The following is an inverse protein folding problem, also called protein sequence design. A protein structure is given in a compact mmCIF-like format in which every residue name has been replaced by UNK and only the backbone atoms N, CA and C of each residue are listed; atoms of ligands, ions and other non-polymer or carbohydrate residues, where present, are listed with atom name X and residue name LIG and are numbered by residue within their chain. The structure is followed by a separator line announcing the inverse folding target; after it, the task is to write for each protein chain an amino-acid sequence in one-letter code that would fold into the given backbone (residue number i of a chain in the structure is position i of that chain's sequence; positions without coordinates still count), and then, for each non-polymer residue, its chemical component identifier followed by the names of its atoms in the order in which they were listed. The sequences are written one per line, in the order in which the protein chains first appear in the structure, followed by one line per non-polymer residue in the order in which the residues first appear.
data_IF_049590064108
#
_entry.id   IF_049590064108
#
_cell.length_a   1.000
_cell.length_b   1.000
_cell.length_c   1.000
_cell.angle_alpha   90.00
_cell.angle_beta   90.00
_cell.angle_gamma   90.00
#
_symmetry.space_group_name_H-M   'P 1'
#
loop_
_entity.id
_entity.type
_entity.pdbx_description
1 polymer ?
#
# COMPACT_ATOMS: atom_id res chain seq x y z
N UNK A 1 -11.31 -10.07 3.77
CA UNK A 1 -10.63 -9.32 4.22
C UNK A 1 -11.05 -7.84 4.14
N UNK A 2 -11.68 -7.20 4.97
CA UNK A 2 -12.52 -5.94 4.56
C UNK A 2 -11.40 -4.82 5.18
N UNK A 3 -11.79 -3.96 4.38
CA UNK A 3 -10.87 -2.40 4.89
C UNK A 3 -11.01 -1.90 6.32
N UNK A 4 -11.47 -2.23 7.01
CA UNK A 4 -11.20 -2.10 8.73
C UNK A 4 -9.95 -3.16 8.69
N UNK A 5 -10.21 -4.19 8.85
CA UNK A 5 -9.34 -5.16 9.01
C UNK A 5 -7.49 -5.06 7.86
N UNK A 6 -7.45 -4.49 7.24
CA UNK A 6 -6.90 -4.03 6.40
C UNK A 6 -5.69 -2.85 6.90
N UNK A 7 -6.68 -1.84 7.70
CA UNK A 7 -6.21 -0.70 8.51
C UNK A 7 -5.85 -1.26 9.66
N UNK A 8 -6.05 -1.91 10.47
CA UNK A 8 -6.05 -2.90 11.96
C UNK A 8 -4.39 -3.68 11.54
N UNK A 9 -4.46 -4.46 10.30
CA UNK A 9 -3.28 -4.94 10.21
C UNK A 9 -2.29 -3.76 9.73
N UNK A 10 -2.42 -2.41 8.87
CA UNK A 10 -1.40 -1.39 8.78
C UNK A 10 -0.86 -1.11 9.94
N UNK A 11 -1.67 -0.63 10.76
CA UNK A 11 -1.43 0.11 12.01
C UNK A 11 -0.59 -0.76 12.97
N UNK A 12 -1.14 -2.28 13.28
CA UNK A 12 -0.60 -3.02 13.98
C UNK A 12 1.19 -2.94 13.61
N UNK A 13 1.02 -3.18 12.25
CA UNK A 13 2.64 -3.69 11.82
C UNK A 13 3.52 -2.24 11.16
N UNK A 14 2.69 -0.92 11.49
CA UNK A 14 3.85 0.05 11.65
C UNK A 14 4.15 -0.17 12.77
N UNK A 15 3.35 -0.45 13.75
CA UNK A 15 4.03 -0.34 15.13
C UNK A 15 5.06 -1.38 15.28
N UNK A 16 4.67 -2.63 15.08
CA UNK A 16 5.81 -3.66 15.02
C UNK A 16 7.90 -2.79 14.50
N UNK A 17 7.27 -2.26 13.21
CA UNK A 17 8.31 -1.44 12.08
C UNK A 17 9.35 -0.57 13.26
N UNK A 18 8.33 0.13 13.83
CA UNK A 18 8.63 0.82 14.76
C UNK A 18 9.53 0.71 16.38
N UNK A 19 8.61 -0.33 17.20
CA UNK A 19 9.60 -1.09 17.81
C UNK A 19 11.05 -2.43 17.39
N UNK A 20 10.66 -2.24 16.11
CA UNK A 20 12.15 -2.89 15.47
C UNK A 20 13.95 -1.67 14.97
N UNK A 21 12.99 -0.57 14.65
CA UNK A 21 13.92 0.93 14.54
C UNK A 21 14.23 1.12 15.67
N UNK A 22 13.76 1.07 17.03
CA UNK A 22 14.02 1.62 18.21
C UNK A 22 15.39 0.86 18.76
N UNK A 23 15.30 -0.88 18.51
CA UNK A 23 16.21 -1.84 18.36
C UNK A 23 17.06 -2.20 17.60
N UNK A 24 17.23 -1.04 16.63
CA UNK A 24 18.07 -1.17 15.69
C UNK A 24 18.10 -2.58 14.62
N UNK A 25 17.02 -2.33 14.57
CA UNK A 25 16.58 -3.77 14.00
C UNK A 25 16.02 -3.34 12.81
N UNK A 26 17.26 -2.53 11.92
CA UNK A 26 16.39 -1.67 10.70
C UNK A 26 16.08 -2.98 9.48
N UNK A 27 16.34 -4.37 8.85
CA UNK A 27 15.89 -5.19 7.96
C UNK A 27 14.74 -5.33 8.27
N UNK A 28 14.40 -5.87 9.76
CA UNK A 28 12.63 -6.38 10.31
C UNK A 28 12.27 -4.91 9.98
N UNK A 29 12.55 -3.53 10.66
CA UNK A 29 11.63 -2.44 10.23
C UNK A 29 10.83 -2.08 9.31
N UNK A 30 12.34 -2.04 7.94
CA UNK A 30 11.80 -2.73 6.95
C UNK A 30 10.88 -3.08 6.06
N UNK A 31 11.27 -4.71 6.46
CA UNK A 31 10.34 -5.70 6.15
C UNK A 31 8.67 -5.06 6.58
N UNK A 32 8.55 -4.86 8.08
CA UNK A 32 7.19 -4.43 8.33
C UNK A 32 6.63 -2.94 7.56
N UNK A 33 7.39 -2.29 7.36
CA UNK A 33 7.01 -1.16 6.82
C UNK A 33 6.48 -1.47 5.83
N UNK A 34 6.64 -2.43 4.59
CA UNK A 34 6.29 -2.52 3.94
C UNK A 34 4.96 -2.83 3.48
N UNK A 35 4.75 -4.09 4.40
CA UNK A 35 3.71 -4.70 4.69
C UNK A 35 2.87 -3.33 5.04
N UNK A 36 2.97 -2.21 6.13
CA UNK A 36 1.93 -1.48 6.19
C UNK A 36 1.45 -0.66 5.01
N UNK A 37 2.88 -0.07 3.98
CA UNK A 37 2.29 -0.10 2.90
C UNK A 37 1.36 -0.17 2.07
N UNK A 38 1.54 -1.74 1.57
CA UNK A 38 0.79 -2.57 0.83
C UNK A 38 -0.60 -2.65 1.69
N UNK A 39 -0.95 -2.81 2.94
CA UNK A 39 -1.83 -3.04 3.44
C UNK A 39 -2.99 -1.74 3.49
N UNK A 40 -2.22 -0.48 3.88
CA UNK A 40 -2.70 0.80 3.48
C UNK A 40 -3.41 1.29 1.84
N UNK A 41 -2.70 0.98 1.18
CA UNK A 41 -2.87 1.13 -0.22
C UNK A 41 -3.91 -0.39 -0.92
N UNK A 42 -3.79 -1.44 -0.22
CA UNK A 42 -5.25 -2.31 -0.28
C UNK A 42 -6.61 -1.67 0.12
N UNK A 43 -6.17 -1.02 1.30
CA UNK A 43 -7.49 -0.41 2.23
C UNK A 43 -8.04 0.70 1.51
N UNK A 44 -7.66 1.28 0.61
CA UNK A 44 -7.24 2.66 -0.27
C UNK A 44 -8.29 2.47 -1.26
N UNK A 45 -7.87 1.10 -1.88
CA UNK A 45 -8.38 0.45 -2.84
C UNK A 45 -9.84 -0.03 -2.83
N UNK A 46 -10.17 -1.07 -1.54
CA UNK A 46 -11.01 -1.18 -1.31
C UNK A 46 -12.43 0.38 -1.06
N UNK A 47 -11.95 1.10 -0.40
CA UNK A 47 -12.40 2.35 -0.60
C UNK A 47 -13.09 2.94 -1.52
N UNK A 48 -12.32 3.16 -2.28
CA UNK A 48 -12.11 3.20 -3.95
C UNK A 48 -13.14 2.61 -5.24
N UNK A 49 -13.12 1.18 -4.38
CA UNK A 49 -14.20 0.11 -5.14
C UNK A 49 -15.43 0.27 -4.40
N UNK A 50 -15.73 0.53 -3.55
CA UNK A 50 -16.34 0.53 -2.87
C UNK A 50 -17.34 2.01 -2.82
N UNK A 51 -16.84 3.04 -2.91
CA UNK A 51 -17.11 4.51 -3.29
C UNK A 51 -17.34 4.52 -4.59
N UNK A 52 -17.24 4.10 -5.46
CA UNK A 52 -17.72 3.83 -6.89
C UNK A 52 -18.40 2.57 -6.93
N UNK A 53 -19.83 3.30 -6.79
CA UNK A 53 -21.22 2.37 -6.98
C UNK A 53 -21.87 2.54 -8.90
N UNK A 54 -20.73 3.27 -9.38
CA UNK A 54 -20.59 3.24 -11.01
C UNK A 54 -20.17 1.57 -11.39
N UNK A 55 -19.36 1.25 -10.42
CA UNK A 55 -18.88 -0.37 -10.75
C UNK A 55 -19.37 -1.83 -10.77
N UNK A 56 -20.50 -1.69 -9.95
CA UNK A 56 -21.46 -2.79 -10.10
C UNK A 56 -22.23 -3.26 -11.39
N UNK A 57 -21.66 -2.80 -12.20
CA UNK A 57 -22.14 -3.01 -13.86
C UNK A 57 -21.02 -3.67 -14.89
N UNK A 58 -19.97 -3.77 -13.78
CA UNK A 58 -18.57 -3.94 -14.73
C UNK A 58 -18.00 -5.16 -14.27
N UNK A 59 -17.99 -5.80 -15.53
CA UNK A 59 -17.32 -7.59 -15.49
C UNK A 59 -15.99 -7.16 -14.94
N UNK A 60 -15.09 -6.01 -15.45
CA UNK A 60 -13.80 -5.50 -14.71
C UNK A 60 -13.22 -5.74 -13.32
N UNK A 61 -14.52 -6.05 -12.22
CA UNK A 61 -14.38 -5.90 -11.05
C UNK A 61 -13.70 -6.84 -10.23
N UNK A 62 -14.68 -8.26 -10.45
CA UNK A 62 -13.71 -9.29 -10.42
C UNK A 62 -11.90 -10.01 -10.51
N UNK A 63 -12.23 -9.09 -11.85
CA UNK A 63 -10.28 -9.01 -12.08
C UNK A 63 -9.63 -7.87 -11.34
N UNK A 64 -10.14 -6.29 -11.62
CA UNK A 64 -9.39 -5.74 -10.71
C UNK A 64 -9.45 -6.36 -9.17
N UNK A 65 -10.39 -6.91 -8.55
CA UNK A 65 -10.25 -7.63 -7.09
C UNK A 65 -8.92 -8.69 -7.34
N UNK A 66 -8.77 -9.78 -8.21
CA UNK A 66 -7.97 -10.70 -8.31
C UNK A 66 -6.48 -9.98 -8.40
N UNK A 67 -6.45 -8.43 -8.86
CA UNK A 67 -4.87 -7.88 -9.32
C UNK A 67 -4.99 -7.24 -7.95
N UNK A 68 -5.61 -6.88 -7.30
CA UNK A 68 -5.84 -6.46 -5.68
C UNK A 68 -4.76 -7.73 -4.79
N UNK A 69 -4.38 -8.70 -5.13
CA UNK A 69 -3.78 -9.51 -4.51
C UNK A 69 -2.03 -9.60 -4.77
N UNK A 70 -1.80 -8.16 -5.78
CA UNK A 70 -0.43 -8.15 -6.21
C UNK A 70 0.02 -7.63 -4.51
N UNK A 71 1.62 -7.54 -4.48
CA UNK A 71 2.34 -6.94 -3.77
C UNK A 71 3.14 -6.22 -4.24
N UNK A 72 2.88 -5.98 -5.52
CA UNK A 72 3.43 -4.62 -6.29
C UNK A 72 2.80 -3.20 -5.69
N UNK A 73 3.81 -2.82 -4.99
CA UNK A 73 2.93 -1.05 -4.50
C UNK A 73 2.53 -0.28 -5.60
N UNK A 74 3.83 -0.14 -6.76
CA UNK A 74 3.35 0.83 -8.13
C UNK A 74 2.19 0.31 -8.48
N UNK A 75 1.70 -0.68 -8.72
CA UNK A 75 0.70 -1.00 -8.98
C UNK A 75 -0.85 -1.10 -8.31
N UNK A 76 -0.73 -0.96 -6.79
CA UNK A 76 -1.48 -1.09 -6.01
C UNK A 76 -2.00 0.28 -6.11
N UNK A 77 -0.64 1.64 -6.13
CA UNK A 77 -1.23 3.05 -6.23
C UNK A 77 -1.89 3.48 -7.41
N UNK A 78 -1.79 2.84 -8.50
CA UNK A 78 -2.13 2.80 -9.81
C UNK A 78 -3.79 2.07 -9.83
N UNK A 79 -3.86 1.13 -9.50
CA UNK A 79 -5.18 0.62 -9.38
C UNK A 79 -5.92 1.02 -8.43
N UNK A 80 -5.31 1.74 -7.24
CA UNK A 80 -6.01 2.92 -6.27
C UNK A 80 -6.53 4.20 -6.59
N UNK A 81 -6.08 4.09 -8.00
CA UNK A 81 -6.82 5.55 -8.58
C UNK A 81 -5.48 6.67 -7.80
N UNK A 82 -5.00 6.21 -7.27
CA UNK A 82 -4.01 7.64 -6.70
C UNK A 82 -2.62 8.00 -7.65
N UNK A 83 -2.22 7.92 -8.35
CA UNK A 83 -1.30 8.00 -9.16
C UNK A 83 -1.13 9.43 -9.77
N UNK A 84 -2.13 9.96 -10.05
CA UNK A 84 -2.22 11.80 -10.32
C UNK A 84 -2.00 12.30 -8.74
N UNK A 85 -2.73 12.02 -8.07
CA UNK A 85 -2.73 12.98 -6.59
C UNK A 85 -1.19 12.70 -6.08
N UNK A 86 -0.61 11.32 -5.76
CA UNK A 86 0.68 10.54 -5.52
C UNK A 86 1.86 11.13 -5.86
N UNK A 87 1.57 11.33 -7.73
CA UNK A 87 2.78 12.45 -8.57
C UNK A 87 2.75 13.37 -7.74
N UNK A 88 1.97 14.07 -7.74
CA UNK A 88 2.07 16.07 -7.38
C UNK A 88 2.76 15.56 -5.99
N UNK A 89 2.08 14.90 -5.18
CA UNK A 89 2.72 14.87 -3.47
C UNK A 89 4.11 14.38 -3.29
N UNK A 90 4.59 13.68 -5.04
CA UNK A 90 6.24 13.32 -4.58
C UNK A 90 6.45 14.49 -5.24
N UNK A 91 5.96 14.98 -6.55
CA UNK A 91 6.88 15.95 -7.23
C UNK A 91 7.30 17.66 -6.01
N UNK A 92 5.74 17.53 -5.28
CA UNK A 92 6.15 18.48 -4.19
C UNK A 92 6.81 18.18 -2.88
N UNK A 93 7.13 17.03 -2.77
CA UNK A 93 7.87 16.37 -1.45
C UNK A 93 9.73 15.66 -2.46
N UNK A 94 10.42 16.43 -2.41
CA UNK A 94 11.90 15.75 -2.35
C UNK A 94 11.61 14.28 -1.43
N UNK A 95 11.57 14.16 -0.24
CA UNK A 95 12.14 13.58 1.13
C UNK A 95 10.90 12.33 0.58
N UNK A 96 9.82 12.45 0.08
CA UNK A 96 8.63 11.48 -0.38
C UNK A 96 9.08 10.70 -1.89
N UNK A 97 9.46 11.43 -2.23
CA UNK A 97 10.05 10.92 -3.28
C UNK A 97 11.40 10.30 -3.20
N UNK A 98 12.35 10.48 -2.29
CA UNK A 98 13.44 9.71 -2.09
C UNK A 98 13.17 8.26 -1.62
N UNK A 99 12.15 8.26 -0.48
CA UNK A 99 11.31 7.22 0.22
C UNK A 99 10.86 6.14 -0.78
N UNK A 100 9.90 7.06 -1.56
CA UNK A 100 9.29 5.88 -2.57
C UNK A 100 10.32 5.46 -3.65
N UNK A 101 11.17 6.13 -3.49
CA UNK A 101 12.17 5.34 -4.83
C UNK A 101 12.81 4.17 -4.37
N UNK A 102 12.73 3.56 -2.64
CA UNK A 102 13.25 2.98 -2.37
C UNK A 102 12.49 1.62 -1.81
N UNK A 103 11.11 2.10 -1.49
CA UNK A 103 10.27 1.19 -1.08
C UNK A 103 9.51 0.50 -2.18
N UNK A 104 9.07 1.47 -3.31
CA UNK A 104 8.40 0.54 -4.46
C UNK A 104 9.20 -0.47 -5.17
N UNK A 105 9.97 -0.78 -4.43
CA UNK A 105 11.01 -2.32 -5.06
C UNK A 105 11.36 -3.03 -3.81
N UNK A 106 10.15 -3.00 -2.76
CA UNK A 106 10.00 -3.60 -2.09
C UNK A 106 9.07 -5.12 -2.30
N UNK A 107 9.23 -6.30 -2.49
CA UNK A 107 8.75 -7.14 -2.20
C UNK A 107 8.58 -8.38 -1.09
N UNK A 108 7.32 -8.95 -1.02
CA UNK A 108 7.62 -9.92 -0.26
C UNK A 108 8.39 -11.05 0.35
N UNK A 109 9.04 -11.25 -0.64
CA UNK A 109 9.94 -12.60 -0.63
C UNK A 109 11.25 -12.36 -1.02
N UNK A 110 11.70 -11.29 -0.60
CA UNK A 110 12.83 -10.64 -0.11
C UNK A 110 13.08 -10.61 1.32
N UNK A 111 12.96 -11.70 1.92
CA UNK A 111 13.56 -12.34 2.81
C UNK A 111 12.85 -14.01 3.10
#
# INVERSE_FOLDING_TARGET
MDRTQLKKIAFSRLRDAKSLLVQERWSGAYYFCGYTIECGLKACLLRHLGESAAIFGEAGYLKRLADCWTHDLDKLVDLAGLKAEFGVARGANPALQNFWSVIKDWFEAAR
#
